data_IF_394840405495
#
_entry.id   IF_394840405495
#
_cell.length_a   1.000
_cell.length_b   1.000
_cell.length_c   1.000
_cell.angle_alpha   90.00
_cell.angle_beta   90.00
_cell.angle_gamma   90.00
#
_symmetry.space_group_name_H-M   'P 1'
#
loop_
_entity.id
_entity.type
_entity.pdbx_description
1 polymer ?
#
# COMPACT_ATOMS: atom_id res chain seq x y z
N UNK A 1 8.47 13.06 32.60
CA UNK A 1 8.39 12.91 31.35
C UNK A 1 9.43 11.97 30.66
N UNK A 2 9.35 10.91 29.68
CA UNK A 2 10.04 10.32 29.19
C UNK A 2 10.22 10.16 27.92
N UNK A 3 11.30 10.95 27.36
CA UNK A 3 11.72 11.60 25.93
C UNK A 3 12.52 9.95 25.31
N UNK A 4 11.59 9.74 24.36
CA UNK A 4 12.36 8.33 23.40
C UNK A 4 12.82 9.30 22.55
N UNK A 5 14.19 9.10 22.22
CA UNK A 5 14.64 9.40 21.18
C UNK A 5 15.16 8.57 19.93
N UNK A 6 14.86 8.33 18.89
CA UNK A 6 15.32 7.96 17.57
C UNK A 6 16.23 8.50 16.47
N UNK A 7 16.82 8.06 15.94
CA UNK A 7 17.76 8.36 14.90
C UNK A 7 16.76 8.48 13.46
N UNK A 8 16.03 9.57 13.18
CA UNK A 8 15.29 9.50 12.09
C UNK A 8 15.93 9.75 10.76
N UNK A 9 17.39 10.41 10.69
CA UNK A 9 18.27 10.09 9.79
C UNK A 9 18.54 9.11 8.78
N UNK A 10 19.29 8.82 9.97
CA UNK A 10 20.46 7.51 9.60
C UNK A 10 20.00 6.27 9.77
N UNK A 11 18.96 5.94 10.69
CA UNK A 11 18.05 4.84 10.70
C UNK A 11 17.67 3.96 8.85
N UNK A 12 17.16 4.99 8.62
CA UNK A 12 15.78 5.03 7.82
C UNK A 12 16.64 5.10 6.36
N UNK A 13 17.79 6.02 6.33
CA UNK A 13 18.85 6.09 5.11
C UNK A 13 19.23 4.42 5.09
N UNK A 14 20.19 4.34 6.37
CA UNK A 14 20.69 2.68 6.32
C UNK A 14 20.20 1.75 6.02
N UNK A 15 19.03 1.70 6.62
CA UNK A 15 18.08 0.59 5.91
C UNK A 15 17.57 0.17 4.70
N UNK A 16 17.25 1.38 4.37
CA UNK A 16 17.29 1.43 2.39
C UNK A 16 18.46 1.31 2.01
N UNK A 17 19.58 1.70 2.18
CA UNK A 17 20.73 1.38 1.48
C UNK A 17 20.83 -0.50 1.65
N UNK A 18 20.99 -0.95 2.99
CA UNK A 18 20.78 -2.44 2.98
C UNK A 18 20.09 -3.01 2.19
N UNK A 19 18.80 -2.58 1.74
CA UNK A 19 17.89 -2.69 0.72
C UNK A 19 18.23 -3.08 -0.77
N UNK A 20 18.57 -1.26 -0.79
CA UNK A 20 18.58 -1.36 -2.11
C UNK A 20 19.94 -1.19 -2.76
N UNK A 21 21.20 -1.23 -2.00
CA UNK A 21 22.45 -1.06 -2.11
C UNK A 21 22.65 0.51 -2.36
N UNK A 22 21.05 1.37 -2.84
CA UNK A 22 21.39 3.20 -2.66
C UNK A 22 20.23 3.27 -1.35
N UNK A 23 20.07 5.02 -1.55
CA UNK A 23 18.70 5.69 -0.88
C UNK A 23 17.80 6.00 -1.93
N UNK A 24 16.85 5.17 -2.14
CA UNK A 24 16.16 5.58 -3.41
C UNK A 24 14.90 7.04 -2.91
N UNK A 25 14.83 6.73 -1.36
CA UNK A 25 14.19 8.17 -1.13
C UNK A 25 14.75 8.43 0.49
N UNK A 26 14.89 9.62 0.46
CA UNK A 26 16.11 10.43 1.35
C UNK A 26 15.10 10.34 2.99
N UNK A 27 13.80 10.79 3.09
CA UNK A 27 12.80 10.65 3.88
C UNK A 27 12.36 9.70 4.79
N UNK A 28 13.03 8.20 4.72
CA UNK A 28 12.35 7.00 5.12
C UNK A 28 12.41 6.93 6.60
N UNK A 29 11.14 6.80 7.20
CA UNK A 29 10.94 7.02 8.78
C UNK A 29 11.77 5.71 9.30
N UNK A 30 12.09 5.78 10.07
CA UNK A 30 12.74 4.60 10.79
C UNK A 30 12.33 3.43 11.36
N UNK A 31 12.73 2.51 11.13
CA UNK A 31 11.98 1.32 11.20
C UNK A 31 11.73 1.00 13.23
N UNK A 32 12.57 1.31 13.80
CA UNK A 32 12.29 1.31 15.88
C UNK A 32 11.17 2.03 15.45
N UNK A 33 10.61 3.11 15.35
CA UNK A 33 9.88 4.68 15.64
C UNK A 33 8.45 3.88 15.17
N UNK A 34 8.49 3.68 13.25
CA UNK A 34 7.38 2.73 13.59
C UNK A 34 6.74 1.41 13.97
N UNK A 35 7.83 0.14 14.37
CA UNK A 35 7.57 -0.93 15.33
C UNK A 35 6.96 -0.49 16.75
N UNK A 36 7.97 0.74 17.50
CA UNK A 36 7.36 1.11 18.56
C UNK A 36 5.91 1.71 18.67
N UNK A 37 5.78 2.18 17.17
CA UNK A 37 4.23 3.08 17.74
C UNK A 37 3.43 2.15 17.60
N UNK A 38 3.46 0.59 16.41
CA UNK A 38 2.52 -0.36 16.62
C UNK A 38 2.75 -1.15 17.41
N UNK A 39 3.44 -1.70 18.53
CA UNK A 39 3.58 -2.50 19.71
C UNK A 39 3.30 -1.83 20.61
N UNK A 40 2.70 -0.44 21.07
CA UNK A 40 1.74 0.35 22.01
C UNK A 40 0.28 -0.61 21.30
N UNK A 41 0.03 -0.59 20.25
CA UNK A 41 -1.55 -1.21 20.65
C UNK A 41 -1.40 -2.71 20.62
N UNK A 42 -1.92 -3.29 21.57
CA UNK A 42 -2.04 -4.38 22.56
C UNK A 42 -2.76 -5.33 21.62
N UNK A 43 -3.49 -5.13 20.31
CA UNK A 43 -4.48 -6.11 19.97
C UNK A 43 -3.45 -6.64 18.72
N UNK A 44 -2.79 -7.97 19.01
CA UNK A 44 -1.74 -8.27 17.94
C UNK A 44 -2.21 -8.68 16.23
N UNK A 45 -3.65 -8.78 17.01
CA UNK A 45 -4.62 -9.21 14.99
C UNK A 45 -5.34 -7.60 14.56
N UNK A 46 -4.35 -6.40 15.16
CA UNK A 46 -4.63 -5.08 14.25
C UNK A 46 -4.68 -5.10 13.02
N UNK A 47 -5.49 -3.93 12.49
CA UNK A 47 -5.37 -3.69 10.98
C UNK A 47 -4.73 -2.14 11.03
N UNK A 48 -3.94 -2.30 10.19
CA UNK A 48 -2.98 -1.09 10.62
C UNK A 48 -3.11 -0.16 8.85
N UNK A 49 -3.70 0.74 8.86
CA UNK A 49 -3.57 2.24 7.67
C UNK A 49 -2.94 3.08 7.84
N UNK A 50 -2.05 3.34 6.49
CA UNK A 50 -1.04 4.43 6.50
C UNK A 50 -1.72 5.15 5.11
N UNK A 51 -2.28 6.33 4.91
CA UNK A 51 -2.30 6.96 3.86
C UNK A 51 -1.14 7.66 3.12
N UNK A 52 0.14 7.07 3.81
CA UNK A 52 0.86 7.95 2.94
C UNK A 52 2.77 7.08 3.42
N UNK A 53 2.19 6.11 2.60
CA UNK A 53 3.25 5.17 3.10
C UNK A 53 4.79 5.23 2.78
N UNK A 54 5.04 6.28 1.53
CA UNK A 54 6.46 6.82 1.52
C UNK A 54 7.29 5.58 0.95
N UNK A 55 8.34 5.45 1.52
CA UNK A 55 9.11 3.91 1.53
C UNK A 55 8.85 2.62 2.08
N UNK A 56 7.03 2.67 2.13
CA UNK A 56 7.11 1.16 2.65
C UNK A 56 7.40 1.02 3.91
N UNK A 57 7.61 1.57 5.03
CA UNK A 57 8.14 1.20 6.60
C UNK A 57 7.38 0.93 7.49
N UNK A 58 5.98 0.89 7.27
CA UNK A 58 4.78 0.63 7.97
C UNK A 58 4.59 -0.89 7.79
N UNK A 59 4.38 -1.25 6.63
CA UNK A 59 4.40 -2.53 5.86
C UNK A 59 5.39 -3.10 6.83
N UNK A 60 6.75 -3.01 6.53
CA UNK A 60 7.82 -3.85 6.95
C UNK A 60 7.97 -3.73 8.64
N UNK A 61 7.41 -2.22 9.47
CA UNK A 61 7.49 -3.07 10.28
C UNK A 61 6.34 -3.95 11.23
N UNK A 62 5.44 -4.08 10.38
CA UNK A 62 3.86 -5.33 10.36
C UNK A 62 4.62 -6.22 10.40
N UNK A 63 5.10 -6.87 9.05
CA UNK A 63 5.74 -7.90 8.92
C UNK A 63 6.67 -8.29 10.11
N UNK A 64 7.90 -7.19 10.70
CA UNK A 64 9.06 -7.59 11.52
C UNK A 64 8.25 -8.12 12.72
N UNK A 65 7.54 -7.16 13.55
CA UNK A 65 6.23 -7.35 14.87
C UNK A 65 5.97 -8.63 14.67
N UNK A 66 4.98 -8.67 13.33
CA UNK A 66 4.57 -9.91 13.27
C UNK A 66 5.55 -11.81 13.34
N UNK A 67 6.48 -11.49 12.98
CA UNK A 67 7.45 -12.28 12.70
C UNK A 67 8.14 -12.34 14.30
N UNK A 68 8.35 -11.33 15.14
CA UNK A 68 9.23 -11.56 16.58
C UNK A 68 8.01 -11.73 17.74
N UNK A 69 6.57 -11.56 17.40
CA UNK A 69 5.78 -11.70 18.48
C UNK A 69 4.59 -12.76 18.05
N UNK A 70 4.70 -13.54 17.02
CA UNK A 70 3.84 -14.42 16.37
C UNK A 70 2.18 -13.96 16.31
N UNK A 71 2.17 -12.41 16.04
CA UNK A 71 1.46 -11.73 15.73
C UNK A 71 0.72 -11.85 14.69
N UNK A 72 -0.56 -11.50 14.39
CA UNK A 72 -1.01 -11.58 12.80
C UNK A 72 -2.14 -10.10 12.40
N UNK A 73 -1.08 -9.18 12.48
CA UNK A 73 -1.48 -7.69 11.96
C UNK A 73 -1.53 -7.63 10.53
N UNK A 74 -2.42 -6.92 10.25
CA UNK A 74 -2.39 -6.84 8.78
C UNK A 74 -2.72 -5.06 8.42
N UNK A 75 -1.65 -4.89 7.02
CA UNK A 75 -1.64 -3.62 6.80
C UNK A 75 -2.36 -3.07 5.55
N UNK A 76 -2.96 -1.76 5.15
CA UNK A 76 -3.06 -1.14 4.09
C UNK A 76 -2.28 -0.18 4.02
N UNK A 77 -1.72 -0.22 2.25
CA UNK A 77 -0.79 1.47 2.27
C UNK A 77 -1.37 2.27 1.38
N UNK A 78 -1.36 3.03 0.92
CA UNK A 78 -1.99 4.46 0.10
C UNK A 78 -0.59 4.89 -0.07
N UNK A 79 -0.61 4.99 -1.28
CA UNK A 79 0.82 6.08 -2.08
C UNK A 79 0.19 6.70 -3.39
N UNK A 80 0.31 7.64 -3.43
CA UNK A 80 1.00 8.40 -5.36
C UNK A 80 2.08 7.09 -5.72
N UNK A 81 2.29 7.60 -7.12
CA UNK A 81 3.47 7.17 -8.11
C UNK A 81 4.56 8.12 -8.39
N UNK A 82 3.97 9.21 -7.69
CA UNK A 82 5.09 10.33 -8.01
C UNK A 82 6.30 9.57 -7.70
N UNK A 83 7.43 10.20 -8.93
CA UNK A 83 8.70 10.15 -8.76
C UNK A 83 8.75 8.34 -8.61
N UNK A 84 7.73 7.71 -8.89
CA UNK A 84 7.65 6.25 -8.72
C UNK A 84 8.18 5.61 -7.49
N UNK A 85 7.65 6.41 -6.34
CA UNK A 85 7.65 6.00 -5.34
C UNK A 85 7.61 5.06 -4.67
N UNK A 86 5.88 4.80 -5.56
CA UNK A 86 4.89 3.42 -5.21
C UNK A 86 5.71 2.00 -5.62
N UNK A 87 5.75 1.84 -6.85
CA UNK A 87 6.79 0.69 -7.54
C UNK A 87 7.91 1.21 -6.93
N UNK A 88 8.47 1.69 -7.45
CA UNK A 88 10.15 1.42 -7.55
C UNK A 88 10.70 1.56 -5.68
N UNK A 89 9.85 1.97 -4.78
CA UNK A 89 10.65 2.08 -3.34
C UNK A 89 9.06 1.37 -2.68
N UNK A 90 8.03 1.43 -2.51
CA UNK A 90 7.63 0.85 -1.71
C UNK A 90 7.03 -0.06 -1.42
N UNK A 91 6.69 -0.70 -2.93
CA UNK A 91 6.39 -1.83 -3.59
C UNK A 91 7.89 -2.92 -3.65
N UNK A 92 8.83 -2.06 -3.88
CA UNK A 92 10.17 -2.73 -4.86
C UNK A 92 10.67 -3.58 -3.19
N UNK A 93 10.51 -2.26 -2.23
CA UNK A 93 10.74 -2.88 -0.77
C UNK A 93 10.53 -3.84 -0.06
N UNK A 94 9.36 -3.75 -0.25
CA UNK A 94 8.14 -4.53 0.42
C UNK A 94 8.33 -6.79 -0.02
N UNK A 95 8.37 -6.41 -1.46
CA UNK A 95 8.74 -7.52 -2.37
C UNK A 95 10.33 -8.11 -2.10
N UNK A 96 11.28 -7.27 -2.00
CA UNK A 96 12.28 -7.54 -1.35
C UNK A 96 12.45 -8.15 -0.30
N UNK A 97 12.29 -7.10 0.69
CA UNK A 97 12.48 -7.92 2.19
C UNK A 97 11.23 -9.59 2.62
N UNK A 98 10.02 -9.82 1.69
CA UNK A 98 8.98 -10.77 1.20
C UNK A 98 10.15 -11.96 0.92
N UNK A 99 10.32 -11.65 -0.28
CA UNK A 99 10.84 -12.81 -1.13
C UNK A 99 12.78 -12.95 -0.81
N UNK A 100 13.35 -12.01 -0.19
CA UNK A 100 14.76 -12.28 -0.46
C UNK A 100 15.75 -11.71 -1.49
N UNK A 101 14.66 -11.61 -2.34
CA UNK A 101 15.55 -10.92 -3.54
C UNK A 101 14.75 -9.74 -4.30
N UNK A 102 15.25 -9.08 -5.27
CA UNK A 102 14.83 -7.64 -5.63
C UNK A 102 13.83 -8.52 -6.86
N UNK A 103 12.66 -7.96 -7.67
CA UNK A 103 11.43 -7.93 -8.71
C UNK A 103 12.63 -8.45 -9.88
N UNK A 104 14.18 -8.08 -10.22
CA UNK A 104 14.83 -8.57 -11.45
C UNK A 104 15.40 -9.78 -10.92
N UNK A 105 15.58 -10.27 -9.64
CA UNK A 105 16.63 -11.46 -9.06
C UNK A 105 17.34 -10.66 -8.60
N UNK A 106 17.61 -9.48 -8.09
CA UNK A 106 18.83 -8.65 -7.45
C UNK A 106 19.04 -9.40 -6.02
N UNK A 107 20.36 -9.30 -5.62
CA UNK A 107 20.69 -9.74 -4.33
C UNK A 107 21.11 -8.36 -3.66
N UNK A 108 21.06 -8.30 -2.16
CA UNK A 108 21.15 -7.15 -1.45
C UNK A 108 21.35 -7.57 -0.19
N UNK A 109 22.21 -6.74 0.69
CA UNK A 109 22.85 -6.94 2.29
C UNK A 109 22.09 -7.05 2.95
N UNK A 110 20.57 -7.09 3.32
CA UNK A 110 19.86 -7.03 4.45
C UNK A 110 19.61 -8.66 4.57
N UNK A 111 19.26 -9.25 3.15
CA UNK A 111 19.58 -10.64 3.65
C UNK A 111 20.80 -11.42 4.37
N UNK A 112 21.72 -10.79 4.14
CA UNK A 112 22.97 -11.67 5.08
C UNK A 112 22.65 -11.81 6.69
N UNK A 113 21.83 -10.91 7.09
CA UNK A 113 21.06 -10.38 8.54
C UNK A 113 19.90 -10.60 8.92
N UNK A 114 19.02 -11.01 7.63
CA UNK A 114 17.45 -11.62 8.35
C UNK A 114 17.20 -12.38 7.31
N UNK A 115 16.05 -12.95 7.58
CA UNK A 115 15.26 -14.24 6.93
C UNK A 115 13.78 -13.53 5.79
N UNK A 116 13.48 -13.64 4.65
CA UNK A 116 12.32 -13.07 4.12
C UNK A 116 11.05 -13.82 5.01
N UNK A 117 10.41 -12.35 4.54
CA UNK A 117 9.18 -12.80 6.07
C UNK A 117 7.92 -13.86 4.90
N UNK A 118 7.96 -13.84 3.62
CA UNK A 118 6.90 -14.81 2.87
C UNK A 118 5.50 -15.12 3.44
N UNK A 119 5.61 -13.34 3.28
CA UNK A 119 4.14 -13.28 4.10
C UNK A 119 3.07 -12.94 2.63
N UNK A 120 1.84 -12.72 2.32
CA UNK A 120 0.71 -12.49 1.22
C UNK A 120 1.04 -10.71 1.40
N UNK A 121 1.34 -10.58 -0.26
CA UNK A 121 1.01 -8.79 -0.38
C UNK A 121 0.34 -8.66 -1.64
N UNK A 122 -0.43 -8.29 -1.78
CA UNK A 122 -1.61 -7.64 -2.82
C UNK A 122 -1.48 -6.22 -2.86
N UNK A 123 -1.17 -6.11 -3.99
CA UNK A 123 -1.14 -4.76 -4.65
C UNK A 123 -1.95 -4.33 -6.17
N UNK A 124 -2.60 -3.13 -5.12
CA UNK A 124 -3.52 -2.73 -6.64
C UNK A 124 -3.48 -1.56 -6.86
N UNK A 125 -3.76 -0.85 -8.04
CA UNK A 125 -3.68 0.17 -8.61
C UNK A 125 -4.78 1.19 -8.78
N UNK A 126 -5.29 2.20 -8.78
CA UNK A 126 -6.29 2.96 -8.58
C UNK A 126 -6.51 3.41 -10.27
N UNK A 127 -7.01 3.19 -10.59
CA UNK A 127 -7.39 3.68 -12.01
C UNK A 127 -9.33 4.98 -12.05
N UNK A 128 -8.56 6.06 -12.27
CA UNK A 128 -9.69 6.94 -12.48
C UNK A 128 -10.90 7.13 -13.75
N UNK A 129 -11.70 6.50 -13.61
CA UNK A 129 -12.85 6.93 -14.97
C UNK A 129 -13.52 8.56 -14.88
N UNK A 130 -13.62 9.46 -16.32
CA UNK A 130 -14.42 10.46 -16.07
C UNK A 130 -15.96 9.96 -16.25
N UNK A 131 -16.87 10.03 -15.32
CA UNK A 131 -17.97 10.48 -15.13
C UNK A 131 -19.17 11.69 -15.35
N UNK A 132 -18.26 12.48 -16.04
CA UNK A 132 -18.65 13.75 -16.16
C UNK A 132 -20.28 13.54 -17.08
N UNK A 133 -21.50 14.26 -16.60
CA UNK A 133 -22.82 13.72 -17.34
C UNK A 133 -22.56 14.94 -18.75
N UNK A 134 -21.46 15.54 -18.43
CA UNK A 134 -21.39 16.85 -19.88
C UNK A 134 -21.09 16.47 -21.13
N UNK A 135 -20.36 14.98 -20.92
CA UNK A 135 -19.42 14.52 -22.20
C UNK A 135 -20.79 13.17 -22.31
N UNK A 136 -21.70 14.02 -23.23
CA UNK A 136 -22.82 13.12 -23.97
C UNK A 136 -22.53 11.55 -24.87
N UNK A 137 -20.95 11.71 -25.37
CA UNK A 137 -20.39 10.77 -26.42
C UNK A 137 -19.83 9.67 -25.50
N UNK A 138 -19.81 9.47 -24.21
CA UNK A 138 -18.38 8.62 -23.58
C UNK A 138 -19.45 7.15 -22.96
N UNK A 139 -20.12 6.54 -23.63
CA UNK A 139 -20.71 4.94 -23.65
C UNK A 139 -19.39 4.47 -23.23
N UNK A 140 -17.87 4.73 -23.86
CA UNK A 140 -16.79 3.96 -23.80
C UNK A 140 -16.37 3.92 -22.18
N UNK A 141 -16.73 4.98 -21.29
CA UNK A 141 -16.22 5.02 -19.83
C UNK A 141 -17.33 4.57 -18.97
N UNK A 142 -18.42 4.42 -19.46
CA UNK A 142 -18.70 3.27 -18.49
C UNK A 142 -18.82 1.77 -18.96
N UNK A 143 -18.47 1.63 -20.55
CA UNK A 143 -18.55 0.26 -20.33
C UNK A 143 -16.75 -0.81 -19.72
N UNK A 144 -16.18 0.44 -20.19
CA UNK A 144 -14.58 0.39 -19.49
C UNK A 144 -14.60 0.26 -18.05
N UNK A 145 -15.60 0.99 -16.88
CA UNK A 145 -15.92 0.56 -15.79
C UNK A 145 -16.54 -0.42 -15.36
N UNK A 146 -17.57 -0.81 -16.62
CA UNK A 146 -18.30 -2.28 -16.02
C UNK A 146 -17.28 -3.33 -16.35
N UNK A 147 -16.65 -3.31 -17.42
CA UNK A 147 -15.06 -4.46 -16.92
C UNK A 147 -14.53 -4.73 -16.39
N UNK A 148 -13.95 -3.25 -15.75
CA UNK A 148 -13.21 -3.43 -14.66
C UNK A 148 -13.46 -4.23 -13.42
N UNK A 149 -15.24 -3.33 -13.05
CA UNK A 149 -15.71 -4.44 -11.83
C UNK A 149 -16.08 -5.54 -12.78
N UNK A 150 -16.23 -5.70 -12.92
CA UNK A 150 -16.99 -7.46 -13.28
C UNK A 150 -15.40 -8.18 -13.16
N UNK A 151 -14.23 -7.52 -13.48
CA UNK A 151 -12.57 -8.71 -13.37
C UNK A 151 -12.69 -8.49 -12.29
N UNK A 152 -12.58 -7.28 -11.35
CA UNK A 152 -12.45 -7.13 -9.98
C UNK A 152 -13.24 -8.34 -9.25
N UNK A 153 -14.61 -8.43 -9.08
CA UNK A 153 -15.56 -9.02 -9.09
C UNK A 153 -15.02 -10.49 -8.77
N UNK A 154 -14.95 -10.75 -10.20
CA UNK A 154 -14.65 -12.13 -10.19
C UNK A 154 -13.13 -12.99 -9.52
N UNK A 155 -12.09 -11.71 -9.55
CA UNK A 155 -11.13 -11.94 -8.82
C UNK A 155 -11.30 -12.27 -7.54
N UNK A 156 -12.30 -11.79 -6.91
CA UNK A 156 -12.91 -11.99 -5.43
C UNK A 156 -13.57 -13.28 -5.74
N UNK A 157 -14.37 -13.61 -6.51
CA UNK A 157 -14.96 -14.99 -6.13
C UNK A 157 -16.01 -14.82 -6.04
N UNK A 158 -16.48 -13.47 -6.37
CA UNK A 158 -18.01 -13.49 -6.75
C UNK A 158 -18.97 -13.47 -7.56
N UNK A 159 -19.82 -14.30 -8.01
CA UNK A 159 -21.19 -14.32 -8.89
C UNK A 159 -21.26 -12.70 -8.87
N UNK A 160 -21.21 -11.80 -10.02
CA UNK A 160 -22.31 -10.93 -10.10
C UNK A 160 -23.90 -11.30 -10.23
N UNK A 161 -24.97 -10.81 -9.60
CA UNK A 161 -26.35 -11.01 -10.15
C UNK A 161 -26.55 -10.31 -11.06
N UNK A 162 -27.27 -9.90 -11.83
CA UNK A 162 -27.68 -9.53 -13.87
C UNK A 162 -28.06 -7.67 -12.96
N UNK A 163 -28.61 -7.26 -11.53
CA UNK A 163 -28.10 -5.83 -11.49
C UNK A 163 -27.66 -5.50 -10.50
N UNK A 164 -26.06 -6.19 -10.37
CA UNK A 164 -25.29 -5.94 -9.58
C UNK A 164 -24.77 -4.80 -9.94
N UNK A 165 -23.82 -4.98 -11.29
CA UNK A 165 -23.07 -3.78 -11.38
C UNK A 165 -23.98 -2.42 -12.17
N UNK A 166 -25.47 -2.63 -12.35
CA UNK A 166 -26.51 -1.38 -11.60
C UNK A 166 -26.43 -0.40 -10.90
N UNK A 167 -26.71 -1.45 -9.83
CA UNK A 167 -26.87 -0.72 -8.45
C UNK A 167 -25.29 -0.19 -8.09
N UNK A 168 -24.33 -0.93 -7.73
CA UNK A 168 -22.92 -0.58 -7.59
C UNK A 168 -22.81 0.55 -8.41
N UNK A 169 -22.79 0.88 -9.71
CA UNK A 169 -22.53 2.22 -10.68
C UNK A 169 -23.05 3.03 -10.02
N UNK A 170 -25.18 2.97 -9.44
CA UNK A 170 -25.55 4.15 -9.10
C UNK A 170 -25.20 4.44 -7.68
N UNK A 171 -24.69 3.73 -6.40
CA UNK A 171 -24.29 3.57 -4.96
C UNK A 171 -22.76 4.61 -5.60
N UNK A 172 -21.57 4.26 -6.46
CA UNK A 172 -20.80 4.80 -6.56
C UNK A 172 -20.49 6.70 -7.06
N UNK A 173 -21.83 7.03 -7.94
CA UNK A 173 -22.50 7.97 -8.69
C UNK A 173 -22.97 9.09 -7.06
N UNK A 174 -23.68 8.28 -6.06
CA UNK A 174 -23.86 9.05 -5.15
C UNK A 174 -22.78 9.42 -4.31
N UNK A 175 -21.73 8.68 -4.34
CA UNK A 175 -20.64 8.96 -3.02
C UNK A 175 -19.69 10.27 -3.51
N UNK A 176 -20.04 10.96 -5.27
CA UNK A 176 -19.58 12.47 -5.75
C UNK A 176 -19.56 13.51 -5.26
N UNK A 177 -18.48 14.10 -4.35
CA UNK A 177 -18.78 15.47 -3.60
C UNK A 177 -19.62 16.36 -4.55
N UNK A 178 -20.30 16.81 -3.89
CA UNK A 178 -21.61 17.82 -4.77
C UNK A 178 -20.44 18.66 -4.58
N UNK A 179 -19.77 19.47 -5.82
CA UNK A 179 -19.34 20.53 -5.87
C UNK A 179 -20.26 21.51 -5.51
N UNK A 180 -20.31 22.51 -4.39
CA UNK A 180 -20.91 23.59 -4.22
C UNK A 180 -20.47 24.39 -5.51
N UNK A 181 -21.17 24.71 -6.55
CA UNK A 181 -20.94 25.80 -7.63
C UNK A 181 -20.87 27.13 -7.27
N UNK A 182 -19.87 27.97 -6.76
CA UNK A 182 -19.46 29.37 -6.39
C UNK A 182 -20.48 29.88 -6.98
N UNK A 183 -21.45 30.47 -5.74
CA UNK A 183 -22.54 32.42 -6.80
C UNK A 183 -21.60 32.86 -6.83
#
# INVERSE_FOLDING_TARGET
MTIIQFDTRLEGNKLLYEIFSNVPFSFSKPLSLISYLIDKQINKNARILDFYAGSGTTGHAVMDLNKEDNGNRTYTLITNDENNIGYGVCYERLYRINNGVGTNGETFEWTSKNKPYKQNLNVFSIDYYDTSILKKDDNDSIAKIKKALNKEIEEFGITPSTNFNVDIYYDLLSLKPILKVGK
#
